data_IF_358524838977
#
_entry.id   IF_358524838977
#
_cell.length_a   1.000
_cell.length_b   1.000
_cell.length_c   1.000
_cell.angle_alpha   90.00
_cell.angle_beta   90.00
_cell.angle_gamma   90.00
#
_symmetry.space_group_name_H-M   'P 1'
#
loop_
_entity.id
_entity.type
_entity.pdbx_description
1 polymer ?
#
# COMPACT_ATOMS: atom_id res chain seq x y z
N UNK A 1 -2.50 -21.07 -19.50
CA UNK A 1 -1.62 -19.71 -18.95
C UNK A 1 -1.21 -20.33 -17.65
N UNK A 2 0.11 -20.33 -17.28
CA UNK A 2 0.83 -20.21 -15.67
C UNK A 2 -0.08 -20.08 -14.67
N UNK A 3 0.19 -21.32 -13.75
CA UNK A 3 -0.47 -20.79 -12.03
C UNK A 3 -0.46 -19.65 -11.72
N UNK A 4 1.10 -19.45 -12.08
CA UNK A 4 1.86 -18.22 -11.39
C UNK A 4 1.42 -16.45 -11.85
N UNK A 5 1.15 -16.85 -13.43
CA UNK A 5 0.70 -15.74 -13.87
C UNK A 5 -0.76 -15.66 -13.72
N UNK A 6 -1.73 -16.49 -13.39
CA UNK A 6 -3.13 -16.34 -12.96
C UNK A 6 -3.14 -15.41 -11.66
N UNK A 7 -2.28 -16.64 -10.92
CA UNK A 7 -2.55 -15.91 -9.45
C UNK A 7 -1.74 -14.27 -9.36
N UNK A 8 -0.78 -13.84 -10.22
CA UNK A 8 -0.46 -12.28 -9.97
C UNK A 8 -1.56 -11.73 -11.07
N UNK A 9 -2.11 -11.79 -12.00
CA UNK A 9 -3.31 -11.11 -12.53
C UNK A 9 -4.32 -11.07 -11.68
N UNK A 10 -4.87 -12.16 -10.71
CA UNK A 10 -5.70 -12.15 -9.96
C UNK A 10 -5.93 -10.84 -8.54
N UNK A 11 -4.08 -10.97 -8.07
CA UNK A 11 -3.98 -10.12 -7.15
C UNK A 11 -3.65 -8.57 -7.57
N UNK A 12 -3.56 -8.69 -9.38
CA UNK A 12 -3.35 -6.97 -9.60
C UNK A 12 -4.94 -6.68 -9.76
N UNK A 13 -6.06 -7.52 -10.04
CA UNK A 13 -7.36 -7.22 -10.19
C UNK A 13 -8.00 -6.97 -8.74
N UNK A 14 -7.48 -7.63 -7.84
CA UNK A 14 -8.25 -7.17 -6.23
C UNK A 14 -7.38 -6.07 -5.65
N UNK A 15 -6.70 -6.03 -6.17
CA UNK A 15 -5.87 -4.59 -5.62
C UNK A 15 -6.25 -3.46 -6.51
N UNK A 16 -6.57 -3.06 -7.88
CA UNK A 16 -7.35 -2.58 -8.77
C UNK A 16 -8.53 -2.12 -7.79
N UNK A 17 -9.36 -3.21 -7.53
CA UNK A 17 -10.77 -3.04 -7.13
C UNK A 17 -10.78 -2.35 -5.49
N UNK A 18 -9.34 -2.54 -4.28
CA UNK A 18 -9.68 -2.42 -3.19
C UNK A 18 -9.10 -0.50 -3.43
N UNK A 19 -8.42 -0.17 -4.33
CA UNK A 19 -8.25 0.97 -4.99
C UNK A 19 -9.22 2.38 -5.26
N UNK A 20 -9.91 1.28 -6.34
CA UNK A 20 -11.68 1.93 -6.76
C UNK A 20 -12.46 2.28 -5.40
N UNK A 21 -12.38 0.95 -4.56
CA UNK A 21 -13.46 0.90 -3.50
C UNK A 21 -13.05 2.42 -2.83
N UNK A 22 -11.13 2.68 -2.13
CA UNK A 22 -11.08 3.76 -1.58
C UNK A 22 -11.82 4.92 -2.20
N UNK A 23 -11.06 5.44 -4.02
CA UNK A 23 -11.45 6.48 -4.30
C UNK A 23 -12.64 6.85 -4.60
N UNK A 24 -13.93 5.27 -4.65
CA UNK A 24 -15.37 5.93 -4.15
C UNK A 24 -15.66 6.60 -2.93
N UNK A 25 -15.05 5.77 -1.87
CA UNK A 25 -15.15 6.19 -0.57
C UNK A 25 -14.85 7.56 -0.35
N UNK A 26 -13.23 7.87 -0.88
CA UNK A 26 -12.72 9.13 -1.08
C UNK A 26 -14.39 10.48 -1.34
N UNK A 27 -14.67 10.13 -2.45
CA UNK A 27 -16.25 10.94 -3.18
C UNK A 27 -16.77 11.01 -2.24
N UNK A 28 -17.74 10.25 -2.01
CA UNK A 28 -18.59 9.67 -1.25
C UNK A 28 -18.86 10.34 0.21
N UNK A 29 -17.29 10.40 0.80
CA UNK A 29 -17.20 11.18 2.43
C UNK A 29 -17.07 12.15 2.02
N UNK A 30 -16.54 12.84 1.27
CA UNK A 30 -16.13 14.41 0.94
C UNK A 30 -17.53 15.11 0.24
N UNK A 31 -17.65 14.66 -0.41
CA UNK A 31 -18.34 15.12 -1.70
C UNK A 31 -20.60 15.28 -1.42
N UNK A 32 -20.46 13.98 -1.09
CA UNK A 32 -22.36 13.26 -0.81
C UNK A 32 -22.46 13.49 0.80
N UNK A 33 -21.40 13.10 1.28
CA UNK A 33 -21.64 13.32 3.07
C UNK A 33 -21.23 13.96 3.89
N UNK A 34 -20.22 14.92 3.03
CA UNK A 34 -19.32 16.41 3.56
C UNK A 34 -19.18 15.67 5.25
N UNK A 35 -18.69 14.40 5.47
CA UNK A 35 -17.79 14.28 6.39
C UNK A 35 -16.45 14.72 6.20
N UNK A 36 -16.12 16.05 6.73
CA UNK A 36 -14.53 16.40 7.16
C UNK A 36 -14.20 17.18 8.08
N UNK A 37 -14.67 16.50 8.95
CA UNK A 37 -14.46 16.96 10.67
C UNK A 37 -13.08 16.07 10.88
N UNK A 38 -12.38 16.61 12.19
CA UNK A 38 -11.73 15.62 12.52
C UNK A 38 -12.35 14.19 13.27
N UNK A 39 -13.22 14.47 13.60
CA UNK A 39 -14.08 13.29 14.58
C UNK A 39 -14.62 12.17 13.29
N UNK A 40 -14.25 12.45 12.16
CA UNK A 40 -14.45 11.55 10.47
C UNK A 40 -13.32 10.92 10.45
N UNK A 41 -12.24 11.06 11.43
CA UNK A 41 -10.71 10.72 10.77
C UNK A 41 -11.01 8.98 10.93
N UNK A 42 -11.30 8.35 11.84
CA UNK A 42 -11.18 6.73 12.17
C UNK A 42 -12.19 6.18 10.71
N UNK A 43 -12.96 7.19 10.34
CA UNK A 43 -13.86 6.50 9.20
C UNK A 43 -12.82 6.96 7.53
N UNK A 44 -12.10 7.99 7.89
CA UNK A 44 -11.26 7.65 6.90
C UNK A 44 -10.18 6.85 6.55
N UNK A 45 -9.75 6.30 7.79
CA UNK A 45 -8.94 5.33 8.17
C UNK A 45 -9.57 3.89 7.56
N UNK A 46 -10.20 3.42 8.07
CA UNK A 46 -10.55 2.49 7.92
C UNK A 46 -11.48 1.91 6.30
N UNK A 47 -12.32 3.14 5.56
CA UNK A 47 -12.98 3.10 4.59
C UNK A 47 -12.18 3.35 3.23
N UNK A 48 -10.90 4.48 3.33
CA UNK A 48 -10.08 5.04 2.32
C UNK A 48 -8.92 4.53 2.57
N UNK A 49 -7.96 4.80 3.72
CA UNK A 49 -6.63 4.69 4.01
C UNK A 49 -6.28 3.23 3.69
N UNK A 50 -7.03 2.59 4.53
CA UNK A 50 -6.59 1.02 4.96
C UNK A 50 -6.94 0.11 3.44
N UNK A 51 -7.67 0.40 2.83
CA UNK A 51 -8.47 -0.31 1.18
C UNK A 51 -7.50 0.00 0.23
N UNK A 52 -6.38 1.39 0.38
CA UNK A 52 -6.04 2.03 -0.30
C UNK A 52 -4.23 1.51 -0.52
N UNK A 53 -4.34 1.73 0.93
CA UNK A 53 -2.37 0.76 0.99
C UNK A 53 -2.64 -0.68 0.71
N UNK A 54 -3.54 -1.52 1.21
CA UNK A 54 -3.71 -3.22 0.53
C UNK A 54 -3.91 -2.48 -0.81
N UNK A 55 -5.10 -2.28 -1.56
CA UNK A 55 -4.66 -2.11 -2.98
C UNK A 55 -3.57 -2.23 -3.72
N UNK A 56 -2.74 -1.43 -3.12
CA UNK A 56 -1.78 -0.94 -3.97
C UNK A 56 -0.67 -1.97 -3.73
N UNK A 57 -0.80 -2.53 -2.68
CA UNK A 57 0.42 -3.52 -2.47
C UNK A 57 0.02 -4.65 -3.02
N UNK A 58 -1.33 -5.05 -3.35
CA UNK A 58 -2.04 -6.50 -3.90
C UNK A 58 -0.92 -6.13 -5.57
N UNK A 59 -1.00 -4.95 -6.00
CA UNK A 59 -0.80 -4.74 -7.46
C UNK A 59 0.66 -4.70 -7.17
N UNK A 60 1.77 -4.49 -6.52
CA UNK A 60 2.94 -4.06 -6.74
C UNK A 60 3.56 -5.66 -6.61
N UNK A 61 2.56 -7.05 -5.25
CA UNK A 61 3.02 -8.02 -5.52
C UNK A 61 2.36 -8.86 -6.89
N UNK A 62 1.34 -8.72 -7.25
CA UNK A 62 0.62 -9.40 -8.32
C UNK A 62 1.93 -9.07 -9.47
N UNK A 63 2.03 -7.82 -10.35
CA UNK A 63 3.10 -7.79 -10.98
C UNK A 63 4.54 -8.43 -10.93
N UNK A 64 4.91 -8.48 -9.61
CA UNK A 64 6.18 -9.06 -8.97
C UNK A 64 5.90 -10.17 -9.34
N UNK A 65 4.62 -11.09 -9.50
CA UNK A 65 4.26 -12.48 -9.23
C UNK A 65 3.96 -12.87 -10.83
N UNK A 66 3.57 -12.05 -11.75
CA UNK A 66 3.40 -11.95 -13.32
C UNK A 66 5.21 -11.97 -13.60
N UNK A 67 6.31 -12.04 -12.83
CA UNK A 67 7.59 -11.85 -13.72
C UNK A 67 8.05 -10.76 -14.61
N UNK A 68 6.77 -9.96 -14.22
CA UNK A 68 7.66 -8.27 -14.71
C UNK A 68 8.59 -7.80 -13.85
N UNK A 69 8.93 -8.56 -13.13
CA UNK A 69 10.27 -7.64 -12.08
C UNK A 69 11.02 -9.16 -11.61
N UNK A 70 12.56 -8.48 -11.70
CA UNK A 70 13.68 -9.04 -11.49
C UNK A 70 13.79 -9.45 -10.29
N UNK A 71 14.74 -10.54 -9.79
CA UNK A 71 14.57 -11.28 -8.50
C UNK A 71 15.24 -10.46 -7.70
N UNK A 72 16.37 -9.45 -8.19
CA UNK A 72 16.74 -8.88 -7.08
C UNK A 72 15.36 -7.81 -7.04
N UNK A 73 14.51 -7.04 -7.64
CA UNK A 73 13.49 -5.99 -6.55
C UNK A 73 12.97 -6.97 -5.43
N UNK A 74 13.00 -8.38 -5.72
CA UNK A 74 12.05 -8.88 -4.74
C UNK A 74 12.94 -8.68 -3.23
N UNK A 75 14.28 -8.54 -3.44
CA UNK A 75 15.15 -8.03 -1.98
C UNK A 75 14.89 -6.82 -1.20
N UNK A 76 13.68 -5.86 -2.09
CA UNK A 76 13.11 -4.86 -1.84
C UNK A 76 11.81 -4.62 -1.40
N UNK A 77 11.27 -5.86 -2.19
CA UNK A 77 9.65 -5.35 -1.74
C UNK A 77 9.01 -6.74 -0.85
N UNK A 78 10.63 -7.49 -0.37
CA UNK A 78 9.49 -8.31 0.62
C UNK A 78 9.72 -7.88 1.95
N UNK A 79 10.92 -7.15 2.27
CA UNK A 79 11.26 -6.00 3.58
C UNK A 79 10.38 -4.58 3.30
N UNK A 80 9.86 -4.07 1.98
CA UNK A 80 8.98 -2.97 2.05
C UNK A 80 7.26 -3.45 2.26
N UNK A 81 7.23 -4.53 2.03
CA UNK A 81 5.61 -5.52 2.38
C UNK A 81 5.69 -5.12 3.87
N UNK A 82 6.65 -6.00 4.46
CA UNK A 82 6.66 -6.39 6.13
C UNK A 82 6.46 -4.90 6.92
N UNK A 83 7.11 -4.36 5.99
CA UNK A 83 7.07 -2.95 7.15
C UNK A 83 6.15 -2.23 7.00
N UNK A 84 5.45 -2.27 5.55
CA UNK A 84 3.95 -1.66 5.01
C UNK A 84 2.90 -1.99 5.68
N UNK A 85 2.61 -3.08 5.79
CA UNK A 85 1.88 -4.54 6.52
C UNK A 85 1.64 -3.85 8.06
N UNK A 86 3.06 -3.48 8.60
CA UNK A 86 3.02 -3.58 10.30
C UNK A 86 2.62 -2.21 10.54
N UNK A 87 3.32 -1.39 9.46
CA UNK A 87 2.56 0.09 9.69
C UNK A 87 1.26 0.71 9.26
N UNK A 88 0.63 0.06 8.53
CA UNK A 88 -0.62 0.35 8.00
C UNK A 88 -1.49 -0.36 9.51
N UNK A 89 -0.75 -1.60 9.72
CA UNK A 89 -2.05 -1.81 11.22
C UNK A 89 -1.37 -1.16 12.64
N UNK A 90 -0.36 -0.30 12.07
CA UNK A 90 -0.35 0.52 13.64
C UNK A 90 -0.73 1.96 13.37
N UNK A 91 -0.67 2.54 11.88
CA UNK A 91 -1.96 3.75 11.64
C UNK A 91 -3.03 3.33 11.97
N UNK A 92 -3.87 2.40 12.04
CA UNK A 92 -5.03 1.96 11.86
C UNK A 92 -5.47 1.83 13.23
N UNK A 93 -4.68 1.91 14.33
CA UNK A 93 -4.89 1.40 15.81
C UNK A 93 -5.14 3.16 16.02
N UNK A 94 -3.46 3.59 15.88
CA UNK A 94 -3.21 4.98 16.01
C UNK A 94 -4.25 6.12 15.90
N UNK A 95 -4.52 6.09 14.78
CA UNK A 95 -5.89 6.82 14.35
C UNK A 95 -7.21 6.68 15.54
N UNK A 96 -7.60 5.03 15.73
CA UNK A 96 -8.99 5.03 16.93
C UNK A 96 -8.13 5.55 18.08
N UNK A 97 -6.98 5.83 18.46
CA UNK A 97 -6.90 5.94 20.11
C UNK A 97 -6.69 8.26 20.43
N UNK A 98 -7.70 8.92 20.63
CA UNK A 98 -7.56 10.07 20.47
C UNK A 98 -6.79 10.66 21.46
N UNK A 99 -5.42 9.85 22.05
CA UNK A 99 -4.20 9.94 23.07
C UNK A 99 -3.24 9.95 22.40
N UNK A 100 -2.86 9.22 21.28
CA UNK A 100 -1.45 8.26 20.79
C UNK A 100 -0.40 10.12 20.45
N UNK A 101 0.47 9.56 21.13
CA UNK A 101 1.38 10.48 21.40
C UNK A 101 1.93 10.84 19.70
N UNK A 102 2.51 12.24 19.74
CA UNK A 102 2.91 12.75 18.57
C UNK A 102 4.30 11.87 17.83
N UNK A 103 5.02 11.27 19.10
CA UNK A 103 5.91 10.47 18.78
C UNK A 103 5.52 9.30 17.69
N UNK A 104 4.61 8.68 18.59
CA UNK A 104 3.64 7.02 17.63
C UNK A 104 3.70 7.81 16.03
N UNK A 105 2.91 8.64 15.86
CA UNK A 105 2.48 9.19 14.23
C UNK A 105 3.90 9.53 13.69
N UNK A 106 4.98 9.92 14.58
CA UNK A 106 6.00 10.23 13.84
C UNK A 106 7.21 9.22 13.16
N UNK A 107 6.96 8.26 14.12
CA UNK A 107 7.50 6.65 13.97
C UNK A 107 7.23 6.47 12.96
N UNK A 108 5.74 6.01 12.79
CA UNK A 108 4.94 5.64 12.13
C UNK A 108 5.15 6.15 10.53
N UNK A 109 4.89 7.60 10.21
CA UNK A 109 5.63 7.97 9.59
C UNK A 109 6.95 7.83 8.92
N UNK A 110 7.62 7.97 9.43
CA UNK A 110 9.16 7.32 9.08
C UNK A 110 9.25 6.02 8.34
N UNK A 111 8.82 4.99 9.11
CA UNK A 111 8.94 3.75 8.68
C UNK A 111 7.96 3.59 6.82
N UNK A 112 7.05 4.27 7.01
CA UNK A 112 5.53 4.52 6.03
C UNK A 112 6.69 4.92 4.47
N UNK A 113 7.33 6.22 5.06
CA UNK A 113 8.29 6.74 3.91
C UNK A 113 9.63 5.90 3.78
N UNK A 114 9.95 5.12 5.15
CA UNK A 114 11.16 4.11 4.50
C UNK A 114 10.46 2.70 3.35
N UNK A 115 9.39 2.23 4.14
CA UNK A 115 8.80 1.51 2.84
C UNK A 115 8.98 1.76 1.49
N UNK A 116 8.31 3.39 1.73
CA UNK A 116 7.92 3.70 0.41
C UNK A 116 9.17 3.42 -0.64
N UNK A 117 10.44 4.11 -0.11
CA UNK A 117 11.56 4.13 -0.76
C UNK A 117 12.31 3.15 -1.16
N UNK A 118 12.06 1.83 -0.43
CA UNK A 118 12.26 0.75 -0.32
C UNK A 118 11.62 0.17 -1.70
N UNK A 119 9.90 0.07 -1.88
CA UNK A 119 9.17 0.34 -3.08
C UNK A 119 10.14 0.88 -4.49
N UNK A 120 10.23 1.99 -3.96
CA UNK A 120 11.10 2.91 -5.17
C UNK A 120 12.21 2.14 -5.61
N UNK A 121 12.84 1.39 -4.48
CA UNK A 121 14.16 1.11 -5.02
C UNK A 121 13.86 -0.55 -6.23
N UNK A 122 13.04 -1.02 -5.28
CA UNK A 122 12.72 -2.51 -6.13
C UNK A 122 12.83 -1.72 -7.36
N UNK A 123 11.64 -0.91 -7.65
CA UNK A 123 10.83 -0.21 -9.21
C UNK A 123 11.98 -0.07 -10.00
N UNK A 124 13.04 0.72 -9.39
CA UNK A 124 13.97 1.28 -10.43
C UNK A 124 14.79 0.03 -11.03
N UNK A 125 15.70 -0.57 -9.74
CA UNK A 125 16.12 -1.71 -9.79
C UNK A 125 15.23 -2.82 -10.77
N UNK A 126 14.13 -3.12 -10.73
CA UNK A 126 13.20 -3.81 -11.83
C UNK A 126 13.42 -3.41 -13.38
N UNK A 127 13.42 -1.81 -13.55
CA UNK A 127 13.47 -0.65 -14.58
C UNK A 127 14.84 -0.95 -15.45
N UNK A 128 15.70 -0.89 -14.49
CA UNK A 128 17.44 -0.89 -15.55
C UNK A 128 17.60 -2.31 -16.35
N UNK A 129 17.78 -1.52 -17.76
CA UNK A 129 18.26 -2.77 -18.85
C UNK A 129 19.25 -4.29 -18.19
N UNK A 130 18.91 -4.93 -18.76
CA UNK A 130 19.50 -5.86 -18.40
C UNK A 130 21.25 -5.75 -19.18
N UNK A 131 22.26 -5.89 -18.42
CA UNK A 131 23.95 -5.67 -19.19
C UNK A 131 23.38 -7.08 -19.79
N UNK A 132 23.74 -7.23 -21.07
CA UNK A 132 23.86 -7.92 -21.66
C UNK A 132 25.06 -8.75 -21.48
N UNK A 133 25.30 -9.93 -20.76
CA UNK A 133 26.39 -10.07 -20.43
C UNK A 133 26.37 -12.00 -20.64
#
# INVERSE_FOLDING_TARGET
MSARVFLGISLVLLGAIFTLYSAYNVNELIFIQERVSRSDIPLYAGNVALPMMVGLLLIVDGLIICGFSRRSSILFHLPANLIWILISYRLYFAIQEPTEPRLTFYRIFVFMVFAACLFIGGAVVNFIPKSRG
#
